data_IF_872917980303
#
_entry.id   IF_872917980303
#
_cell.length_a   1.000
_cell.length_b   1.000
_cell.length_c   1.000
_cell.angle_alpha   90.00
_cell.angle_beta   90.00
_cell.angle_gamma   90.00
#
_symmetry.space_group_name_H-M   'P 1'
#
loop_
_entity.id
_entity.type
_entity.pdbx_description
1 polymer ?
#
# COMPACT_ATOMS: atom_id res chain seq x y z
N UNK A 1 10.21 0.37 -1.86
CA UNK A 1 8.86 1.54 -2.69
C UNK A 1 8.31 -0.22 -2.94
N UNK A 2 6.86 -0.08 -2.43
CA UNK A 2 6.30 -1.48 -2.14
C UNK A 2 6.21 -1.90 -3.84
N UNK A 3 6.35 -3.69 -4.07
CA UNK A 3 6.12 -4.48 -5.16
C UNK A 3 6.83 -5.34 -4.99
N UNK A 4 7.49 -6.37 -5.30
CA UNK A 4 7.73 -7.87 -5.28
C UNK A 4 8.00 -7.53 -3.78
N UNK A 5 7.23 -8.83 -3.29
CA UNK A 5 7.60 -9.46 -2.18
C UNK A 5 9.31 -9.77 -1.95
N UNK A 6 9.74 -10.15 -0.71
CA UNK A 6 10.57 -11.03 -0.60
C UNK A 6 11.16 -12.29 -1.07
N UNK A 7 9.67 -13.08 -0.84
CA UNK A 7 9.71 -14.46 -1.81
C UNK A 7 9.71 -14.60 -3.19
N UNK A 8 8.70 -13.31 -4.21
CA UNK A 8 9.10 -13.11 -5.22
C UNK A 8 10.43 -12.33 -5.72
N UNK A 9 11.20 -11.55 -5.01
CA UNK A 9 12.56 -11.03 -5.63
C UNK A 9 13.88 -11.88 -5.21
N UNK A 10 13.08 -13.10 -4.45
CA UNK A 10 14.31 -14.28 -4.25
C UNK A 10 14.56 -14.83 -5.69
N UNK A 11 12.65 -15.55 -5.89
CA UNK A 11 12.81 -16.36 -7.11
C UNK A 11 12.93 -15.80 -8.44
N UNK A 12 12.48 -14.19 -8.74
CA UNK A 12 13.16 -13.64 -9.78
C UNK A 12 14.72 -13.80 -9.70
N UNK A 13 15.49 -13.27 -8.58
CA UNK A 13 16.41 -13.62 -8.66
C UNK A 13 17.09 -14.52 -8.83
N UNK A 14 16.82 -15.84 -8.17
CA UNK A 14 17.95 -17.34 -8.58
C UNK A 14 17.73 -17.58 -10.01
N UNK A 15 15.97 -16.82 -10.57
CA UNK A 15 15.47 -17.54 -11.99
C UNK A 15 16.44 -16.73 -13.17
N UNK A 16 16.92 -15.38 -12.99
CA UNK A 16 17.88 -14.80 -14.03
C UNK A 16 19.30 -15.46 -14.16
N UNK A 17 19.68 -15.65 -12.84
CA UNK A 17 20.79 -15.76 -12.69
C UNK A 17 20.97 -17.59 -13.09
N UNK A 18 20.27 -18.07 -12.96
CA UNK A 18 20.21 -19.68 -13.59
C UNK A 18 20.53 -20.62 -12.73
N UNK A 19 19.96 -20.14 -11.44
CA UNK A 19 20.04 -21.33 -10.12
C UNK A 19 18.98 -22.02 -10.18
N UNK A 20 17.32 -21.60 -9.98
CA UNK A 20 16.58 -22.41 -9.92
C UNK A 20 15.22 -21.74 -11.20
N UNK A 21 14.49 -22.28 -11.76
CA UNK A 21 13.55 -22.21 -13.02
C UNK A 21 12.33 -21.27 -11.95
N UNK A 22 11.80 -20.19 -11.57
CA UNK A 22 10.71 -19.69 -11.49
C UNK A 22 9.45 -20.29 -11.45
N UNK A 23 9.54 -21.50 -11.77
CA UNK A 23 8.39 -22.94 -12.20
C UNK A 23 7.20 -21.94 -13.72
N UNK A 24 5.99 -22.62 -13.97
CA UNK A 24 4.79 -21.87 -14.28
C UNK A 24 4.43 -20.61 -12.92
N UNK A 25 4.39 -19.43 -13.87
CA UNK A 25 3.89 -18.50 -13.00
C UNK A 25 2.77 -18.44 -12.52
N UNK A 26 1.88 -18.95 -10.86
CA UNK A 26 0.73 -19.41 -10.61
C UNK A 26 -0.50 -18.39 -11.12
N UNK A 27 -1.77 -18.58 -11.10
CA UNK A 27 -2.85 -17.72 -11.19
C UNK A 27 -2.46 -16.66 -10.14
N UNK A 28 -2.53 -15.40 -10.25
CA UNK A 28 -2.91 -14.44 -9.19
C UNK A 28 -3.74 -14.40 -8.35
N UNK A 29 -4.33 -14.22 -7.49
CA UNK A 29 -5.09 -13.82 -6.55
C UNK A 29 -4.96 -12.14 -6.06
N UNK A 30 -5.98 -11.54 -6.15
CA UNK A 30 -5.97 -10.21 -5.67
C UNK A 30 -6.41 -9.79 -4.66
N UNK A 31 -5.77 -9.92 -2.86
CA UNK A 31 -6.54 -9.60 -2.03
C UNK A 31 -6.23 -8.14 -1.68
N UNK A 32 -7.14 -7.69 -0.38
CA UNK A 32 -7.51 -5.96 0.09
C UNK A 32 -6.75 -6.64 1.54
N UNK A 33 -6.47 -6.01 2.22
CA UNK A 33 -5.64 -5.64 3.78
C UNK A 33 -5.94 -3.91 4.57
N UNK A 34 -6.10 -4.55 5.53
CA UNK A 34 -7.02 -3.31 6.42
C UNK A 34 -5.26 -3.37 7.59
N UNK A 35 -4.42 -4.09 7.59
CA UNK A 35 -3.26 -3.85 7.63
C UNK A 35 -1.89 -4.31 6.95
N UNK A 36 -1.28 -3.59 6.71
CA UNK A 36 -0.40 -4.28 6.37
C UNK A 36 1.23 -4.82 7.19
N UNK A 37 2.10 -5.64 6.73
CA UNK A 37 3.38 -6.37 7.33
C UNK A 37 4.46 -5.68 6.54
N UNK A 38 5.61 -6.94 7.06
CA UNK A 38 6.87 -6.83 6.10
C UNK A 38 6.64 -7.34 4.92
N UNK A 39 7.90 -7.29 3.88
CA UNK A 39 7.85 -7.25 2.57
C UNK A 39 7.93 -8.85 2.52
N UNK A 40 8.44 -9.60 4.09
CA UNK A 40 8.54 -11.15 4.03
C UNK A 40 7.09 -12.06 3.65
N UNK A 41 6.28 -11.26 3.83
CA UNK A 41 4.98 -11.43 3.56
C UNK A 41 3.96 -11.62 4.92
N UNK A 42 4.74 -11.54 5.94
CA UNK A 42 4.57 -11.82 7.62
C UNK A 42 3.76 -10.26 7.95
N UNK A 43 2.63 -10.30 9.01
CA UNK A 43 1.99 -9.39 9.74
C UNK A 43 0.51 -8.97 8.86
N UNK A 44 0.28 -9.15 7.95
CA UNK A 44 -0.56 -8.48 6.71
C UNK A 44 -2.33 -9.06 7.87
N UNK A 45 -3.11 -8.06 7.37
CA UNK A 45 -4.36 -8.37 7.88
C UNK A 45 -5.18 -8.16 6.93
N UNK A 46 -5.43 -9.50 6.10
CA UNK A 46 -6.47 -9.80 4.92
C UNK A 46 -7.90 -9.20 5.48
N UNK A 47 -8.73 -8.89 4.63
CA UNK A 47 -10.15 -8.93 4.93
C UNK A 47 -10.91 -9.99 4.91
N UNK A 48 -11.51 -10.53 5.51
CA UNK A 48 -12.21 -12.21 6.16
C UNK A 48 -13.72 -11.58 6.44
N UNK A 49 -14.24 -12.64 6.24
CA UNK A 49 -16.41 -12.51 6.18
C UNK A 49 -16.63 -11.58 5.47
N UNK A 50 -18.25 -11.49 5.76
CA UNK A 50 -18.86 -10.72 4.93
C UNK A 50 -19.09 -10.97 3.15
N UNK A 51 -18.78 -12.50 2.69
CA UNK A 51 -18.46 -12.65 1.40
C UNK A 51 -17.26 -12.79 1.22
N UNK A 52 -16.37 -12.24 1.57
CA UNK A 52 -14.72 -11.85 0.77
C UNK A 52 -14.58 -13.11 0.25
N UNK A 53 -13.74 -12.92 -0.63
CA UNK A 53 -12.84 -13.18 -1.19
C UNK A 53 -11.85 -12.86 -2.37
N UNK A 54 -10.17 -13.28 -2.64
CA UNK A 54 -9.68 -13.22 -3.48
C UNK A 54 -9.97 -13.17 -4.86
N UNK A 55 -9.88 -12.45 -5.48
CA UNK A 55 -10.64 -12.08 -7.14
C UNK A 55 -8.94 -12.85 -7.71
N UNK A 56 -9.44 -14.08 -8.34
CA UNK A 56 -8.76 -14.38 -9.50
C UNK A 56 -8.13 -13.79 -10.55
N UNK A 57 -7.12 -13.92 -11.19
CA UNK A 57 -6.49 -13.18 -12.66
C UNK A 57 -6.15 -13.97 -13.42
N UNK A 58 -6.24 -13.48 -14.87
CA UNK A 58 -5.72 -14.11 -16.14
C UNK A 58 -4.93 -13.34 -16.99
N UNK A 59 -3.89 -13.72 -17.58
CA UNK A 59 -3.31 -13.19 -18.38
C UNK A 59 -4.13 -11.85 -19.50
N UNK A 60 -4.97 -12.05 -19.54
CA UNK A 60 -6.13 -11.04 -20.69
C UNK A 60 -6.46 -9.96 -19.35
N UNK A 61 -6.30 -10.48 -18.10
CA UNK A 61 -7.00 -9.22 -17.12
C UNK A 61 -5.36 -8.23 -16.86
N UNK A 62 -4.32 -8.31 -18.14
CA UNK A 62 -3.06 -7.33 -17.30
C UNK A 62 -3.12 -6.98 -18.81
N UNK A 63 -2.59 -5.53 -18.41
CA UNK A 63 -1.58 -4.80 -19.96
C UNK A 63 -0.08 -5.54 -19.49
N UNK A 64 0.30 -5.60 -21.01
CA UNK A 64 2.09 -5.39 -20.98
C UNK A 64 2.92 -4.47 -19.97
N UNK A 65 3.43 -5.33 -19.73
CA UNK A 65 4.66 -4.20 -18.50
C UNK A 65 5.27 -3.24 -19.92
N UNK A 66 5.28 -1.43 -19.62
CA UNK A 66 5.49 -0.58 -20.05
C UNK A 66 6.15 0.20 -19.75
N UNK A 67 7.05 1.19 -20.32
CA UNK A 67 8.01 2.67 -19.49
C UNK A 67 9.62 1.93 -19.04
N UNK A 68 10.48 2.65 -18.39
CA UNK A 68 11.83 2.76 -18.52
C UNK A 68 11.80 3.26 -17.43
N UNK A 69 11.44 3.99 -16.55
CA UNK A 69 11.81 4.67 -15.43
C UNK A 69 10.51 5.42 -14.61
N UNK A 70 9.85 4.86 -14.04
CA UNK A 70 9.38 3.40 -13.78
C UNK A 70 8.77 2.46 -14.64
N UNK A 71 9.25 1.28 -14.89
CA UNK A 71 8.53 0.74 -15.48
C UNK A 71 7.14 -0.16 -14.89
N UNK A 72 5.88 -0.15 -15.19
CA UNK A 72 4.49 -0.30 -14.46
C UNK A 72 3.46 -1.23 -15.42
N UNK A 73 2.58 -1.94 -14.94
CA UNK A 73 1.45 -2.26 -16.01
C UNK A 73 0.69 -2.17 -14.70
N UNK A 74 -0.41 -2.84 -15.65
CA UNK A 74 -2.19 -2.15 -15.10
C UNK A 74 -2.96 -2.94 -15.41
N UNK A 75 -4.15 -3.44 -15.03
CA UNK A 75 -5.81 -4.43 -15.11
C UNK A 75 -5.83 -3.56 -16.52
N UNK A 76 -6.05 -4.77 -17.41
CA UNK A 76 -6.74 -4.67 -18.74
C UNK A 76 -8.36 -4.85 -18.31
N UNK A 77 -8.51 -5.76 -17.75
CA UNK A 77 -10.26 -5.84 -17.29
C UNK A 77 -10.56 -5.69 -15.88
N UNK A 78 -11.45 -5.21 -15.62
CA UNK A 78 -12.05 -4.56 -14.17
C UNK A 78 -12.43 -6.06 -13.08
N UNK A 79 -11.55 -5.63 -12.09
CA UNK A 79 -11.32 -6.77 -11.09
C UNK A 79 -12.26 -6.41 -9.90
N UNK A 80 -13.30 -7.35 -9.97
CA UNK A 80 -14.45 -7.03 -9.26
C UNK A 80 -14.82 -8.30 -7.85
N UNK A 81 -14.36 -7.37 -6.53
CA UNK A 81 -14.67 -8.20 -5.54
C UNK A 81 -16.08 -8.98 -5.59
N UNK A 82 -16.46 -9.86 -4.78
CA UNK A 82 -18.25 -10.66 -4.25
C UNK A 82 -18.72 -9.26 -4.07
N UNK A 83 -19.77 -9.27 -3.63
CA UNK A 83 -20.59 -8.28 -2.46
C UNK A 83 -20.31 -8.23 -0.91
N UNK A 84 -20.03 -7.30 -0.83
CA UNK A 84 -20.32 -7.52 0.39
C UNK A 84 -21.37 -7.90 1.48
N UNK A 85 -21.25 -8.87 2.49
CA UNK A 85 -22.76 -9.05 3.25
C UNK A 85 -22.54 -8.79 4.38
N UNK A 86 -21.12 -8.19 5.17
CA UNK A 86 -20.84 -7.42 6.38
C UNK A 86 -20.07 -5.82 5.75
N UNK A 87 -19.68 -5.44 6.51
CA UNK A 87 -18.72 -4.14 6.53
C UNK A 87 -16.99 -4.97 6.56
N UNK A 88 -16.16 -4.51 5.61
CA UNK A 88 -15.13 -4.97 4.88
C UNK A 88 -14.00 -4.50 5.87
N UNK A 89 -14.57 -2.95 6.92
CA UNK A 89 -13.30 -2.03 7.35
C UNK A 89 -12.53 -1.19 6.41
N UNK A 90 -11.69 -0.56 6.85
CA UNK A 90 -10.70 0.57 6.16
C UNK A 90 -9.77 -0.18 5.25
N UNK A 91 -9.74 -0.95 4.23
CA UNK A 91 -8.90 -1.21 3.53
C UNK A 91 -7.88 0.09 2.80
N UNK A 92 -6.80 -0.29 3.29
CA UNK A 92 -5.36 0.37 2.78
C UNK A 92 -4.42 -0.08 2.32
N UNK A 93 -4.59 -1.10 1.93
CA UNK A 93 -3.48 -1.88 0.97
C UNK A 93 -3.93 -2.95 0.03
N UNK A 94 -3.06 -3.28 -0.93
CA UNK A 94 -3.72 -4.39 -2.08
C UNK A 94 -2.16 -5.20 -1.76
N UNK A 95 -2.82 -6.90 -2.37
CA UNK A 95 -1.98 -7.53 -2.81
C UNK A 95 -2.22 -8.45 -3.72
N UNK A 96 -1.56 -9.34 -4.25
CA UNK A 96 -1.24 -10.55 -4.85
C UNK A 96 -1.06 -11.96 -4.26
N UNK A 97 -1.29 -12.90 -4.26
CA UNK A 97 -1.38 -14.21 -3.44
C UNK A 97 -0.95 -14.94 -4.89
N UNK A 98 -0.60 -16.17 -4.56
CA UNK A 98 -0.07 -17.41 -5.59
C UNK A 98 -1.81 -18.50 -5.28
N UNK A 99 -2.47 -18.15 -4.26
CA UNK A 99 -3.45 -19.28 -3.88
C UNK A 99 -4.52 -18.05 -4.14
N UNK A 100 -6.28 -18.91 -3.90
CA UNK A 100 -7.11 -18.51 -3.59
C UNK A 100 -7.19 -18.17 -1.90
N UNK A 101 -6.47 -18.94 -0.90
CA UNK A 101 -6.53 -18.71 0.27
C UNK A 101 -5.30 -19.79 0.78
N UNK A 102 -4.53 -18.61 1.68
CA UNK A 102 -3.11 -18.96 2.09
C UNK A 102 -2.45 -18.49 1.28
N UNK A 103 -1.40 -19.74 0.52
CA UNK A 103 -0.20 -19.24 -0.80
C UNK A 103 0.72 -18.17 -0.22
N UNK A 104 1.84 -18.11 -1.00
CA UNK A 104 2.73 -17.11 -0.72
C UNK A 104 1.76 -15.51 -1.29
N UNK A 105 2.29 -14.24 -0.83
CA UNK A 105 2.58 -13.07 -1.12
C UNK A 105 3.41 -12.61 -2.01
N UNK A 106 2.98 -12.57 -3.20
CA UNK A 106 3.60 -12.27 -4.33
C UNK A 106 4.44 -10.90 -4.68
N UNK A 107 3.06 -9.81 -4.05
CA UNK A 107 3.70 -8.21 -4.08
C UNK A 107 2.80 -7.75 -3.60
N UNK A 108 2.71 -6.42 -3.19
CA UNK A 108 1.89 -5.07 -2.27
C UNK A 108 2.33 -3.69 -2.50
N UNK A 109 0.92 -3.79 -1.79
CA UNK A 109 1.03 -2.09 -2.79
C UNK A 109 -0.03 -1.29 -1.27
N UNK A 110 0.52 -0.53 -0.91
CA UNK A 110 -1.10 0.55 -0.56
C UNK A 110 -1.41 1.22 -1.40
N UNK A 111 -3.15 1.14 -0.77
CA UNK A 111 -3.90 1.83 -1.94
C UNK A 111 -3.65 3.12 -2.91
N UNK A 112 -4.22 3.64 -3.54
CA UNK A 112 -3.61 4.73 -4.63
C UNK A 112 -2.00 5.26 -5.45
N UNK A 113 -2.90 5.85 -6.10
CA UNK A 113 -1.40 6.02 -7.00
C UNK A 113 -1.06 7.40 -7.18
N UNK A 114 0.09 7.28 -5.94
CA UNK A 114 0.86 8.47 -5.27
C UNK A 114 1.89 8.14 -4.97
N UNK A 115 3.40 8.88 -5.49
CA UNK A 115 4.70 8.71 -5.66
C UNK A 115 4.50 8.73 -3.98
N UNK A 116 5.93 7.93 -3.56
CA UNK A 116 6.72 8.00 -2.52
C UNK A 116 7.52 9.32 -2.71
N UNK A 117 7.19 10.50 -1.40
CA UNK A 117 8.17 11.38 -1.46
C UNK A 117 9.51 11.27 -0.72
N UNK A 118 10.71 11.80 -0.42
CA UNK A 118 11.70 11.97 0.44
C UNK A 118 11.46 12.73 1.30
N UNK A 119 11.43 12.76 2.70
CA UNK A 119 11.13 13.51 3.85
C UNK A 119 12.12 13.48 4.56
N UNK A 120 12.22 14.84 5.41
CA UNK A 120 12.62 14.63 6.46
C UNK A 120 11.55 15.03 7.60
N UNK A 121 12.26 14.86 8.86
CA UNK A 121 11.69 14.82 9.89
C UNK A 121 12.19 15.93 10.96
N UNK A 122 11.77 17.21 11.39
CA UNK A 122 12.57 17.86 13.03
C UNK A 122 12.35 17.25 14.14
N UNK A 123 13.41 17.64 15.23
CA UNK A 123 13.14 17.68 16.74
C UNK A 123 12.15 18.36 17.22
N UNK A 124 11.01 18.59 16.96
CA UNK A 124 10.30 19.65 17.82
C UNK A 124 8.36 18.15 18.06
N UNK A 125 7.96 19.79 18.79
CA UNK A 125 6.46 18.57 19.42
C UNK A 125 5.21 19.94 18.92
N UNK A 126 4.38 19.47 17.86
CA UNK A 126 4.82 18.39 16.92
C UNK A 126 5.60 18.06 16.01
N UNK A 127 6.32 17.44 15.90
CA UNK A 127 7.02 16.86 14.94
C UNK A 127 6.55 17.06 13.07
N UNK A 128 7.78 17.95 12.47
CA UNK A 128 7.41 18.44 11.40
C UNK A 128 8.08 17.70 10.68
N UNK A 129 7.34 17.32 9.50
CA UNK A 129 7.68 16.19 8.05
C UNK A 129 7.97 17.57 6.90
N UNK A 130 8.81 17.18 6.20
CA UNK A 130 8.82 17.84 5.07
C UNK A 130 9.19 17.07 3.79
N UNK A 131 8.04 17.24 3.29
CA UNK A 131 8.05 16.90 1.37
C UNK A 131 8.02 17.37 0.09
N UNK A 132 8.92 17.69 -0.24
CA UNK A 132 8.75 18.76 -1.56
C UNK A 132 7.43 18.26 -2.83
N UNK A 133 6.47 19.17 -2.52
CA UNK A 133 5.24 19.08 -3.44
C UNK A 133 4.60 18.11 -3.27
N UNK A 134 4.06 17.85 -2.27
CA UNK A 134 3.64 16.71 -1.54
C UNK A 134 2.27 16.88 -1.99
N UNK A 135 1.68 18.09 -2.25
CA UNK A 135 -0.19 18.02 -2.46
C UNK A 135 -1.48 17.27 -1.60
N UNK A 136 -0.67 16.88 -0.02
CA UNK A 136 -1.21 16.51 1.08
C UNK A 136 -2.15 17.59 1.31
N UNK A 137 -3.39 17.26 1.76
CA UNK A 137 -4.56 18.18 2.42
C UNK A 137 -4.73 17.83 3.86
N UNK A 138 -5.22 18.42 4.90
CA UNK A 138 -5.51 18.08 6.17
C UNK A 138 -6.64 16.87 5.97
N UNK A 139 -5.72 15.71 7.17
CA UNK A 139 -7.24 14.85 7.15
C UNK A 139 -6.98 13.62 6.17
N UNK A 140 -5.33 13.70 5.55
CA UNK A 140 -4.91 13.23 3.96
C UNK A 140 -4.55 11.78 5.03
N UNK A 141 -4.44 10.25 4.22
CA UNK A 141 -3.66 9.19 5.08
C UNK A 141 -2.56 9.55 4.85
N UNK A 142 -1.38 9.52 5.56
CA UNK A 142 0.40 8.75 4.90
C UNK A 142 0.71 7.91 5.31
N UNK A 143 1.70 7.53 4.68
CA UNK A 143 2.84 6.34 5.46
C UNK A 143 4.12 6.50 5.61
N UNK A 144 4.55 6.95 6.75
CA UNK A 144 5.96 7.29 6.99
C UNK A 144 6.93 6.17 6.93
N UNK A 145 8.51 5.41 5.88
CA UNK A 145 8.91 4.62 5.90
C UNK A 145 10.19 5.10 6.25
N UNK A 146 11.46 4.34 6.80
CA UNK A 146 12.85 4.02 6.91
C UNK A 146 13.40 3.28 6.08
N UNK A 147 12.72 2.25 5.34
CA UNK A 147 13.09 1.23 4.74
C UNK A 147 14.20 1.05 3.71
N UNK A 148 13.37 2.40 2.74
CA UNK A 148 14.37 2.28 1.36
C UNK A 148 15.70 3.72 2.05
N UNK A 149 16.04 3.58 3.26
CA UNK A 149 17.21 4.69 3.38
C UNK A 149 16.23 5.88 3.96
N UNK A 150 17.43 6.46 4.51
CA UNK A 150 17.06 7.85 6.05
C UNK A 150 17.51 7.00 7.07
N UNK A 151 16.87 7.75 8.50
CA UNK A 151 16.94 7.49 9.82
C UNK A 151 16.54 7.76 10.65
N UNK A 152 15.48 6.89 11.33
CA UNK A 152 14.77 7.20 11.92
C UNK A 152 14.61 8.44 13.09
N UNK A 153 13.50 9.65 13.31
CA UNK A 153 13.69 10.26 14.20
C UNK A 153 13.24 9.62 15.68
N UNK A 154 14.19 9.68 16.82
CA UNK A 154 13.72 9.81 17.72
C UNK A 154 12.46 10.23 18.04
N UNK A 155 11.53 9.71 18.90
CA UNK A 155 9.93 9.89 18.74
C UNK A 155 9.77 9.83 20.29
N UNK A 156 8.69 11.45 20.50
CA UNK A 156 8.89 11.32 22.09
C UNK A 156 7.55 11.04 22.81
N UNK A 157 6.18 11.21 21.45
CA UNK A 157 5.25 10.82 21.62
C UNK A 157 4.42 10.21 20.47
N UNK A 158 3.81 9.70 20.44
CA UNK A 158 3.03 8.71 19.20
C UNK A 158 3.76 7.56 18.93
N UNK A 159 3.59 7.41 17.57
CA UNK A 159 4.15 6.84 16.99
C UNK A 159 4.42 7.18 15.55
N UNK A 160 5.56 6.78 14.27
CA UNK A 160 5.40 7.19 13.07
C UNK A 160 4.89 6.09 12.10
N UNK A 161 4.54 4.52 12.81
CA UNK A 161 4.34 3.42 12.15
C UNK A 161 2.95 3.08 11.97
N UNK A 162 2.58 2.63 10.53
CA UNK A 162 1.17 2.24 10.38
C UNK A 162 0.48 4.11 9.53
N UNK A 163 -0.62 3.72 9.65
CA UNK A 163 -1.44 5.09 8.86
C UNK A 163 -1.08 6.09 9.96
N UNK A 164 -1.38 7.01 9.41
CA UNK A 164 -1.29 8.69 9.63
C UNK A 164 -1.90 9.33 9.47
N UNK A 165 -2.48 10.49 10.44
CA UNK A 165 -3.52 11.58 9.44
C UNK A 165 -2.55 12.70 9.64
N UNK A 166 -2.87 13.52 8.19
CA UNK A 166 -1.95 14.89 7.95
C UNK A 166 -2.95 15.72 8.49
N UNK A 167 -2.60 17.02 9.93
CA UNK A 167 -3.04 17.94 10.32
C UNK A 167 -2.73 19.25 10.23
N UNK A 168 -1.35 19.86 9.98
CA UNK A 168 -1.23 20.93 9.53
C UNK A 168 -0.45 21.26 8.48
N UNK A 169 -0.83 21.02 7.00
CA UNK A 169 -0.04 21.33 5.82
C UNK A 169 0.33 22.77 5.67
N UNK A 170 1.70 22.97 4.88
CA UNK A 170 1.87 23.96 5.49
C UNK A 170 2.60 23.85 3.64
N UNK A 171 2.55 24.39 2.93
CA UNK A 171 3.64 24.44 1.13
C UNK A 171 4.16 23.13 1.25
N UNK A 172 5.25 22.60 1.71
CA UNK A 172 5.85 21.30 1.91
C UNK A 172 6.29 20.71 2.69
N UNK A 173 5.36 21.02 4.18
CA UNK A 173 5.56 20.84 5.15
C UNK A 173 4.16 20.56 6.14
N UNK A 174 4.34 19.27 6.82
CA UNK A 174 2.91 19.06 7.85
C UNK A 174 3.99 18.38 8.97
N UNK A 175 2.77 18.42 10.12
CA UNK A 175 2.14 17.45 11.22
C UNK A 175 1.50 16.16 11.06
N UNK A 176 2.11 15.48 11.52
CA UNK A 176 0.74 14.10 11.63
C UNK A 176 0.44 13.65 13.04
N UNK A 177 -0.91 13.15 13.26
CA UNK A 177 -1.14 12.24 14.11
C UNK A 177 -1.33 11.03 13.84
N UNK A 178 -0.91 10.00 15.08
CA UNK A 178 -0.80 8.31 15.20
C UNK A 178 -2.50 8.56 15.96
N UNK A 179 -3.45 7.87 15.14
CA UNK A 179 -4.89 7.79 15.66
C UNK A 179 -5.19 9.39 16.43
N UNK A 180 -5.49 9.36 17.34
CA UNK A 180 -5.71 10.57 18.07
C UNK A 180 -4.45 11.30 18.58
N UNK A 181 -3.15 11.03 18.37
CA UNK A 181 -2.21 11.56 19.27
C UNK A 181 -1.25 12.13 18.19
N UNK A 182 -1.13 13.60 18.26
CA UNK A 182 0.12 13.91 17.95
C UNK A 182 1.47 13.46 17.80
N UNK A 183 2.41 13.30 17.05
CA UNK A 183 3.20 12.59 17.40
C UNK A 183 4.70 13.72 16.61
N UNK A 184 4.96 13.75 18.43
CA UNK A 184 6.26 14.80 18.73
C UNK A 184 8.19 13.95 18.62
N UNK A 185 8.44 14.71 18.08
CA UNK A 185 9.93 13.98 17.94
C UNK A 185 10.60 14.57 18.74
N UNK A 186 11.80 14.28 19.23
CA UNK A 186 13.25 14.52 20.42
C UNK A 186 14.50 14.63 19.22
N UNK A 187 14.40 14.13 18.50
CA UNK A 187 15.36 13.96 17.39
C UNK A 187 15.05 14.36 15.79
N UNK A 188 16.42 14.60 15.26
CA UNK A 188 15.35 14.82 13.61
C UNK A 188 15.67 13.33 12.97
N UNK A 189 15.11 13.11 11.74
CA UNK A 189 14.89 11.88 11.10
C UNK A 189 15.10 11.96 9.60
N UNK A 190 15.16 11.30 8.46
CA UNK A 190 14.98 11.19 7.21
C UNK A 190 14.23 10.06 6.90
N UNK A 191 13.44 9.47 5.66
CA UNK A 191 12.97 8.65 4.97
C UNK A 191 11.90 9.22 4.07
N UNK A 192 10.68 8.31 3.65
CA UNK A 192 9.95 8.59 2.38
C UNK A 192 8.50 8.39 3.18
N UNK A 193 7.96 9.40 1.99
CA UNK A 193 6.26 9.32 2.90
C UNK A 193 5.42 8.73 1.41
N UNK A 194 4.19 8.72 1.97
CA UNK A 194 3.32 8.66 0.81
C UNK A 194 1.92 8.63 1.08
N UNK A 195 1.12 9.13 0.52
CA UNK A 195 -0.08 9.64 0.44
C UNK A 195 -1.08 7.97 0.46
N UNK A 196 -1.79 7.28 0.76
CA UNK A 196 -2.29 6.24 1.05
C UNK A 196 -4.05 6.62 0.98
N UNK A 197 -4.40 5.85 -0.57
CA UNK A 197 -6.47 6.34 -0.59
C UNK A 197 -7.15 5.68 0.11
N UNK A 198 -7.15 5.88 1.31
CA UNK A 198 -7.51 4.54 2.48
C UNK A 198 -9.29 4.45 2.03
N UNK A 199 -10.10 3.05 1.84
CA UNK A 199 -11.84 3.21 1.27
C UNK A 199 -11.67 2.73 2.65
N UNK A 200 -13.34 3.07 3.10
CA UNK A 200 -13.91 2.08 3.90
C UNK A 200 -14.88 1.16 3.28
N UNK A 201 -14.73 0.25 2.96
CA UNK A 201 -16.20 -1.19 2.45
C UNK A 201 -17.06 -0.98 3.34
N UNK A 202 -18.11 -0.84 3.21
CA UNK A 202 -19.45 -1.14 3.91
C UNK A 202 -20.44 -2.50 3.26
N UNK A 203 -21.21 -3.09 4.04
CA UNK A 203 -21.96 -4.23 3.38
C UNK A 203 -22.88 -3.47 2.74
N UNK A 204 -23.31 -4.23 1.23
CA UNK A 204 -23.59 -3.73 0.13
C UNK A 204 -23.21 -3.06 -0.81
N UNK A 205 -22.03 -2.64 -0.64
CA UNK A 205 -21.07 -1.69 -1.27
C UNK A 205 -20.29 -2.55 -2.09
N UNK A 206 -20.24 -2.79 -3.39
CA UNK A 206 -19.06 -3.33 -4.17
C UNK A 206 -17.85 -2.78 -4.40
N UNK A 207 -16.63 -3.67 -3.91
CA UNK A 207 -15.71 -3.17 -4.81
C UNK A 207 -14.78 -3.36 -5.82
N UNK A 208 -14.54 -2.97 -6.79
CA UNK A 208 -13.82 -2.76 -7.68
C UNK A 208 -12.77 -1.98 -8.91
N UNK A 209 -11.79 -2.97 -8.82
CA UNK A 209 -10.78 -1.95 -10.11
C UNK A 209 -10.59 -1.64 -11.10
N UNK A 210 -11.10 -1.05 -11.69
CA UNK A 210 -11.63 0.02 -12.87
C UNK A 210 -10.33 -0.46 -14.32
N UNK A 211 -10.81 -0.89 -15.33
CA UNK A 211 -9.86 -1.42 -16.39
C UNK A 211 -9.30 -0.04 -17.17
N UNK A 212 -8.08 -0.07 -17.69
CA UNK A 212 -7.78 0.70 -18.78
C UNK A 212 -6.90 1.95 -18.10
N UNK A 213 -7.09 2.20 -17.15
CA UNK A 213 -6.29 3.47 -16.13
C UNK A 213 -5.57 2.70 -14.94
N UNK A 214 -4.51 3.22 -14.30
CA UNK A 214 -4.10 2.53 -12.96
C UNK A 214 -5.25 2.74 -11.77
N UNK A 215 -5.88 1.72 -11.91
CA UNK A 215 -7.18 1.86 -11.29
C UNK A 215 -7.75 2.25 -10.15
N UNK A 216 -7.46 3.56 -9.69
CA UNK A 216 -8.17 3.74 -8.42
C UNK A 216 -9.15 2.19 -7.88
N UNK A 217 -9.36 2.01 -6.59
CA UNK A 217 -10.20 1.41 -6.16
C UNK A 217 -11.81 2.30 -6.02
N UNK A 218 -12.93 1.31 -7.10
CA UNK A 218 -14.30 2.07 -7.14
C UNK A 218 -15.01 1.61 -6.54
N UNK A 219 -15.89 2.21 -5.39
CA UNK A 219 -16.49 1.42 -4.86
C UNK A 219 -17.96 2.23 -5.88
N UNK A 220 -19.06 0.90 -5.75
CA UNK A 220 -20.47 1.32 -6.64
C UNK A 220 -21.42 0.81 -5.31
N UNK A 221 -22.39 1.44 -5.25
CA UNK A 221 -23.82 0.80 -4.86
C UNK A 221 -23.95 -0.42 -5.31
N UNK A 222 -24.61 -1.13 -5.51
CA UNK A 222 -25.05 -2.28 -6.38
C UNK A 222 -26.75 -1.86 -6.27
#
# INVERSE_FOLDING_TARGET
MTGFSDYTAKKVLDHIVGKTAMGALPTGYIALFTAVGADDGTGFTEVAGGSYARVATAGADWNAAAGSSPSSNSNANAMTFPKPTADWGTVIALGIYDAATGGNLLMWDYLGNYPWLPATISAASPGVITAKGHGYGAGDKVVYSTEFGGTAPAVSQGNLTGLLDVVSPVADSFTVKSGATAVNTSGTGSGMVRKVAAQVISSGVVASFAGGTPGALVLSAA
#
